data_IF_761544653103
#
_entry.id   IF_761544653103
#
_cell.length_a   1.000
_cell.length_b   1.000
_cell.length_c   1.000
_cell.angle_alpha   90.00
_cell.angle_beta   90.00
_cell.angle_gamma   90.00
#
_symmetry.space_group_name_H-M   'P 1'
#
loop_
_entity.id
_entity.type
_entity.pdbx_description
1 polymer ?
#
# COMPACT_ATOMS: atom_id res chain seq x y z
N UNK A 1 -16.06 -2.23 -14.73
CA UNK A 1 -15.38 -2.62 -13.64
C UNK A 1 -14.60 -3.92 -14.13
N UNK A 2 -15.00 -4.81 -13.70
CA UNK A 2 -14.98 -6.24 -13.68
C UNK A 2 -13.99 -7.03 -14.82
N UNK A 3 -14.09 -6.23 -16.25
CA UNK A 3 -13.04 -6.19 -16.82
C UNK A 3 -11.17 -5.81 -16.78
N UNK A 4 -11.30 -4.55 -16.28
CA UNK A 4 -10.55 -3.70 -15.76
C UNK A 4 -9.35 -4.90 -14.60
N UNK A 5 -10.41 -5.00 -13.75
CA UNK A 5 -9.66 -6.30 -12.37
C UNK A 5 -9.10 -7.76 -13.02
N UNK A 6 -10.23 -8.08 -14.20
CA UNK A 6 -9.14 -9.58 -15.47
C UNK A 6 -8.44 -8.77 -15.33
N UNK A 7 -8.27 -7.73 -16.32
CA UNK A 7 -6.63 -7.65 -16.80
C UNK A 7 -5.84 -7.26 -16.10
N UNK A 8 -5.60 -6.86 -15.09
CA UNK A 8 -4.85 -6.49 -14.13
C UNK A 8 -4.29 -8.04 -13.63
N UNK A 9 -5.42 -8.61 -12.87
CA UNK A 9 -5.06 -9.90 -13.10
C UNK A 9 -3.85 -10.52 -13.70
N UNK A 10 -4.70 -11.06 -14.79
CA UNK A 10 -3.40 -11.31 -16.01
C UNK A 10 -2.56 -10.89 -16.55
N UNK A 11 -2.49 -9.65 -15.93
CA UNK A 11 -0.85 -9.01 -16.11
C UNK A 11 -0.61 -9.48 -14.95
N UNK A 12 -0.95 -9.43 -14.20
CA UNK A 12 -0.02 -10.41 -12.36
C UNK A 12 0.63 -11.59 -12.87
N UNK A 13 -0.49 -12.74 -13.68
CA UNK A 13 -0.78 -14.08 -14.14
C UNK A 13 0.93 -13.77 -15.08
N UNK A 14 0.57 -12.80 -16.09
CA UNK A 14 2.10 -12.90 -16.79
C UNK A 14 3.29 -12.59 -16.25
N UNK A 15 3.28 -11.51 -15.39
CA UNK A 15 4.62 -11.71 -14.29
C UNK A 15 5.04 -12.30 -13.09
N UNK A 16 3.89 -13.80 -13.43
CA UNK A 16 4.38 -14.74 -12.40
C UNK A 16 5.32 -15.06 -11.91
N UNK A 17 6.67 -15.37 -12.51
CA UNK A 17 7.85 -15.61 -12.32
C UNK A 17 8.38 -14.92 -11.45
N UNK A 18 8.04 -14.10 -11.95
CA UNK A 18 8.89 -12.75 -11.19
C UNK A 18 8.59 -12.77 -9.91
N UNK A 19 7.24 -12.82 -9.41
CA UNK A 19 6.41 -12.40 -8.29
C UNK A 19 7.02 -13.66 -7.30
N UNK A 20 6.88 -15.46 -8.23
CA UNK A 20 7.34 -16.28 -7.17
C UNK A 20 8.73 -16.27 -6.58
N UNK A 21 9.56 -15.51 -7.49
CA UNK A 21 11.23 -15.25 -7.10
C UNK A 21 11.46 -14.28 -5.66
N UNK A 22 10.24 -12.90 -6.18
CA UNK A 22 10.73 -12.71 -5.38
C UNK A 22 9.70 -12.99 -3.81
N UNK A 23 8.56 -13.94 -4.06
CA UNK A 23 8.16 -14.53 -2.80
C UNK A 23 9.38 -15.29 -2.43
N UNK A 24 9.74 -15.95 -2.97
CA UNK A 24 11.09 -17.16 -3.00
C UNK A 24 12.26 -16.41 -1.52
N UNK A 25 12.88 -15.07 -2.10
CA UNK A 25 13.29 -13.87 -1.48
C UNK A 25 13.01 -13.95 -0.44
N UNK A 26 11.38 -13.22 0.08
CA UNK A 26 10.90 -12.96 1.46
C UNK A 26 10.72 -14.05 2.68
N UNK A 27 10.53 -15.46 1.79
CA UNK A 27 10.52 -17.08 2.31
C UNK A 27 12.06 -17.00 3.36
N UNK A 28 13.17 -17.06 2.11
CA UNK A 28 14.35 -17.51 2.31
C UNK A 28 14.99 -16.31 3.53
N UNK A 29 14.50 -14.68 3.60
CA UNK A 29 14.97 -13.75 4.02
C UNK A 29 14.41 -14.04 5.37
N UNK A 30 12.94 -14.19 5.29
CA UNK A 30 12.44 -14.57 6.58
C UNK A 30 12.05 -15.73 7.50
N UNK A 31 13.24 -16.82 7.49
CA UNK A 31 13.07 -17.81 7.51
C UNK A 31 13.86 -17.70 9.46
N UNK A 32 14.46 -16.63 9.82
CA UNK A 32 15.15 -16.27 10.92
C UNK A 32 14.38 -15.29 11.32
N UNK A 33 13.18 -14.11 11.16
CA UNK A 33 12.75 -13.15 10.86
C UNK A 33 11.31 -13.13 10.23
N UNK A 34 10.00 -13.55 11.17
CA UNK A 34 9.22 -14.09 10.13
C UNK A 34 8.58 -12.20 9.66
N UNK A 35 8.96 -11.16 10.82
CA UNK A 35 8.38 -9.79 10.54
C UNK A 35 8.91 -8.96 9.98
N UNK A 36 10.61 -9.38 9.29
CA UNK A 36 10.95 -9.29 7.77
C UNK A 36 10.15 -9.88 6.57
N UNK A 37 9.77 -11.17 6.96
CA UNK A 37 9.05 -11.71 5.46
C UNK A 37 7.93 -11.59 5.44
N UNK A 38 7.13 -10.95 6.72
CA UNK A 38 5.75 -10.22 6.37
C UNK A 38 5.96 -8.92 5.52
N UNK A 39 6.75 -8.28 5.97
CA UNK A 39 7.39 -6.67 5.90
C UNK A 39 7.63 -6.53 4.11
N UNK A 40 8.44 -7.52 3.83
CA UNK A 40 8.90 -7.82 2.74
C UNK A 40 7.91 -8.12 1.86
N UNK A 41 6.74 -9.24 1.73
CA UNK A 41 5.99 -9.97 1.13
C UNK A 41 4.91 -8.93 0.85
N UNK A 42 4.42 -8.02 1.72
CA UNK A 42 3.35 -6.95 1.56
C UNK A 42 3.95 -5.96 0.68
N UNK A 43 5.05 -5.44 1.41
CA UNK A 43 5.89 -4.60 0.37
C UNK A 43 5.79 -5.21 -0.96
N UNK A 44 6.49 -6.00 -1.44
CA UNK A 44 6.39 -6.92 -3.55
C UNK A 44 5.18 -6.65 -3.65
N UNK A 45 3.87 -6.95 -2.89
CA UNK A 45 2.73 -6.98 -3.50
C UNK A 45 2.34 -5.46 -3.07
N UNK A 46 2.45 -4.95 -2.81
CA UNK A 46 2.15 -3.30 -2.93
C UNK A 46 2.84 -2.31 -4.06
N UNK A 47 4.00 -2.64 -4.72
CA UNK A 47 4.61 -2.56 -5.65
C UNK A 47 3.77 -3.09 -7.07
N UNK A 48 3.85 -4.16 -6.86
CA UNK A 48 2.67 -5.07 -7.66
C UNK A 48 1.57 -4.19 -8.22
N UNK A 49 0.79 -3.75 -6.77
CA UNK A 49 -0.60 -3.32 -7.27
C UNK A 49 -0.05 -1.80 -8.06
N UNK A 50 0.86 -1.23 -7.76
CA UNK A 50 1.27 0.46 -8.22
C UNK A 50 1.83 0.38 -9.58
N UNK A 51 2.39 -1.16 -10.09
CA UNK A 51 2.90 -1.36 -11.37
C UNK A 51 1.45 -1.47 -12.00
N UNK A 52 0.35 -1.73 -11.77
CA UNK A 52 -0.43 -1.63 -13.16
C UNK A 52 -0.90 -0.82 -13.12
N UNK A 53 -0.90 0.65 -12.65
CA UNK A 53 -1.39 1.91 -12.99
C UNK A 53 0.04 2.16 -13.92
N UNK A 54 1.74 1.90 -13.77
CA UNK A 54 2.62 2.38 -14.43
C UNK A 54 2.23 1.41 -16.01
N UNK A 55 1.93 0.41 -15.75
CA UNK A 55 1.76 -0.22 -17.27
C UNK A 55 0.62 0.33 -17.93
N UNK A 56 -0.75 0.68 -17.50
CA UNK A 56 -1.82 1.25 -18.18
C UNK A 56 -1.21 2.73 -18.56
N UNK A 57 -0.19 3.62 -18.20
CA UNK A 57 0.10 4.57 -18.48
C UNK A 57 1.29 4.64 -19.36
N UNK A 58 1.81 3.40 -19.48
CA UNK A 58 3.15 3.46 -20.73
C UNK A 58 2.25 3.37 -21.97
N UNK A 59 3.23 4.23 -23.05
CA UNK A 59 2.95 4.31 -24.33
C UNK A 59 1.24 4.71 -24.77
N UNK A 60 1.00 5.51 -23.58
CA UNK A 60 -0.06 6.14 -23.90
C UNK A 60 -1.58 5.09 -23.43
N UNK A 61 -1.31 3.93 -23.11
CA UNK A 61 -2.37 3.22 -22.78
C UNK A 61 -3.47 3.89 -21.94
N UNK A 62 -3.43 4.66 -21.34
CA UNK A 62 -4.55 5.41 -20.84
C UNK A 62 -5.77 6.03 -21.70
N UNK A 63 -5.34 6.51 -22.79
CA UNK A 63 -5.66 6.83 -24.09
C UNK A 63 -7.17 6.18 -24.80
N UNK A 64 -6.29 4.98 -25.06
CA UNK A 64 -6.80 4.05 -25.75
C UNK A 64 -7.80 3.28 -24.48
N UNK A 65 -7.89 2.58 -23.13
CA UNK A 65 -8.47 2.89 -22.50
C UNK A 65 -9.82 3.36 -21.95
N UNK A 66 -9.65 4.45 -21.90
CA UNK A 66 -11.02 5.75 -21.79
C UNK A 66 -11.65 5.85 -22.96
N UNK A 67 -10.90 4.99 -24.38
CA UNK A 67 -12.36 4.89 -25.79
C UNK A 67 -13.14 3.66 -25.59
N UNK A 68 -13.07 3.04 -24.13
CA UNK A 68 -14.00 1.71 -23.50
C UNK A 68 -15.03 2.80 -23.08
N UNK A 69 -15.88 2.47 -22.75
CA UNK A 69 -17.12 2.70 -21.98
C UNK A 69 -17.06 2.95 -20.28
N UNK A 70 -15.84 3.30 -19.62
CA UNK A 70 -15.54 2.96 -18.56
C UNK A 70 -15.24 5.06 -18.05
N UNK A 71 -15.68 5.09 -17.02
CA UNK A 71 -16.11 6.43 -16.39
C UNK A 71 -14.62 6.31 -15.87
N UNK A 72 -13.72 7.86 -15.87
CA UNK A 72 -12.67 7.91 -15.02
C UNK A 72 -12.76 7.63 -13.30
N UNK A 73 -13.98 8.11 -12.43
CA UNK A 73 -14.31 7.28 -11.27
C UNK A 73 -14.39 6.01 -11.24
N UNK A 74 -14.80 5.24 -11.94
CA UNK A 74 -15.07 3.43 -11.87
C UNK A 74 -12.90 2.92 -12.25
N UNK A 75 -12.66 3.82 -12.60
CA UNK A 75 -11.13 3.44 -12.80
C UNK A 75 -9.91 3.53 -11.53
N UNK A 76 -10.61 4.68 -11.05
CA UNK A 76 -9.78 5.10 -9.72
C UNK A 76 -10.65 4.17 -8.36
N UNK A 77 -11.54 3.69 -8.48
CA UNK A 77 -12.17 2.90 -7.71
C UNK A 77 -12.09 1.16 -7.83
N UNK A 78 -11.18 0.75 -9.08
CA UNK A 78 -10.63 -0.37 -9.62
C UNK A 78 -9.85 -0.21 -9.21
N UNK A 79 -8.68 0.29 -9.61
CA UNK A 79 -7.12 0.29 -8.99
C UNK A 79 -7.27 0.48 -6.99
N UNK A 80 -8.12 0.51 -6.44
CA UNK A 80 -8.16 1.12 -4.97
C UNK A 80 -8.82 -0.39 -4.57
N UNK A 81 -9.70 -0.85 -5.30
CA UNK A 81 -9.87 -2.52 -4.83
C UNK A 81 -9.40 -3.69 -5.36
N UNK A 82 -8.42 -3.55 -6.49
CA UNK A 82 -7.54 -4.23 -6.85
C UNK A 82 -6.49 -4.47 -5.68
N UNK A 83 -5.71 -3.53 -5.45
CA UNK A 83 -4.46 -2.84 -4.68
C UNK A 83 -5.29 -3.82 -3.06
N UNK A 84 -6.21 -3.51 -2.54
CA UNK A 84 -6.96 -4.30 -1.69
C UNK A 84 -7.22 -5.74 -1.72
N UNK A 85 -7.16 -6.01 -2.70
CA UNK A 85 -7.31 -7.64 -3.26
C UNK A 85 -6.23 -8.27 -3.04
N UNK A 86 -4.90 -7.42 -3.53
CA UNK A 86 -3.56 -7.82 -3.26
C UNK A 86 -3.41 -7.81 -1.95
N UNK A 87 -3.57 -6.99 -1.20
CA UNK A 87 -2.98 -6.66 -0.32
C UNK A 87 -3.79 -7.97 0.70
N UNK A 88 -5.14 -8.09 0.74
CA UNK A 88 -5.60 -9.38 1.26
C UNK A 88 -4.81 -10.81 0.67
N UNK A 89 -4.56 -10.93 0.05
CA UNK A 89 -4.19 -11.90 -0.53
C UNK A 89 -2.68 -12.25 0.09
N UNK A 90 -2.00 -11.11 0.38
CA UNK A 90 -0.60 -11.03 0.76
C UNK A 90 -1.19 -11.14 2.51
N UNK A 91 -2.12 -10.91 3.13
CA UNK A 91 -2.17 -11.04 4.39
C UNK A 91 -2.87 -11.89 5.02
N UNK A 92 -3.15 -13.01 4.04
CA UNK A 92 -3.63 -14.32 4.17
C UNK A 92 -2.35 -15.17 3.64
N UNK A 93 -1.39 -15.08 3.16
CA UNK A 93 -0.38 -15.93 2.70
C UNK A 93 0.46 -15.59 3.88
N UNK A 94 1.00 -14.33 4.47
CA UNK A 94 1.54 -13.85 6.10
C UNK A 94 1.27 -14.67 6.86
N UNK A 95 0.02 -14.73 7.49
CA UNK A 95 -0.55 -15.32 8.30
C UNK A 95 -0.40 -17.50 8.39
N UNK A 96 -0.59 -17.69 7.22
CA UNK A 96 -0.44 -18.65 6.94
C UNK A 96 1.12 -19.20 7.01
N UNK A 97 2.36 -17.96 7.08
CA UNK A 97 3.59 -18.50 7.82
C UNK A 97 3.65 -17.86 8.93
N UNK A 98 2.53 -17.34 9.42
CA UNK A 98 3.09 -17.00 10.62
C UNK A 98 2.27 -17.83 11.84
N UNK A 99 1.77 -18.82 11.00
CA UNK A 99 1.41 -20.09 11.91
C UNK A 99 2.23 -21.37 11.96
N UNK A 100 3.41 -21.50 11.28
CA UNK A 100 4.61 -21.98 11.26
C UNK A 100 5.54 -21.44 12.31
N UNK A 101 5.80 -20.49 12.69
CA UNK A 101 7.09 -19.39 13.26
C UNK A 101 6.69 -19.23 14.84
N UNK A 102 5.39 -19.58 15.33
CA UNK A 102 4.71 -18.70 16.69
C UNK A 102 4.67 -17.56 16.55
N UNK A 103 4.65 -16.91 15.82
CA UNK A 103 4.74 -15.30 15.52
C UNK A 103 3.35 -14.78 16.45
N UNK A 104 3.29 -13.75 16.86
CA UNK A 104 2.22 -13.02 17.37
C UNK A 104 1.06 -12.10 16.08
N UNK A 105 0.22 -12.46 16.18
CA UNK A 105 -0.59 -12.29 15.12
C UNK A 105 -0.64 -10.73 15.24
N UNK A 106 -0.36 -9.85 16.59
CA UNK A 106 0.20 -9.05 16.50
C UNK A 106 0.70 -8.18 15.75
N UNK A 107 2.13 -8.59 15.52
CA UNK A 107 3.02 -7.92 14.63
C UNK A 107 2.39 -8.22 13.00
N UNK A 108 1.48 -9.28 12.84
CA UNK A 108 1.65 -8.74 11.61
C UNK A 108 0.53 -8.36 11.21
N UNK A 109 -0.62 -7.75 11.84
CA UNK A 109 -1.36 -6.47 12.29
C UNK A 109 -0.87 -5.33 12.15
N UNK A 110 0.35 -4.74 13.08
CA UNK A 110 0.94 -3.85 12.70
C UNK A 110 1.31 -3.45 11.17
N UNK A 111 1.44 -4.44 10.70
CA UNK A 111 2.66 -4.39 9.21
C UNK A 111 1.88 -4.63 8.06
N UNK A 112 0.60 -5.04 8.40
CA UNK A 112 -0.49 -4.79 7.08
C UNK A 112 -1.02 -3.47 6.95
N UNK A 113 -1.19 -3.11 8.51
CA UNK A 113 -1.85 -1.42 8.55
C UNK A 113 -0.93 -0.34 7.94
N UNK A 114 0.40 -0.60 8.17
CA UNK A 114 1.53 0.50 7.69
C UNK A 114 1.60 -0.08 6.28
N UNK A 115 1.09 -1.10 5.79
CA UNK A 115 1.10 -1.19 3.81
C UNK A 115 0.29 -0.44 3.49
N UNK A 116 -1.50 -0.69 4.41
CA UNK A 116 -2.58 -0.13 3.92
C UNK A 116 -2.07 1.36 3.85
N UNK A 117 -1.26 2.35 4.78
CA UNK A 117 -1.57 3.79 5.35
C UNK A 117 -0.65 4.13 4.13
N UNK A 118 0.81 3.19 3.97
CA UNK A 118 1.77 3.24 2.33
C UNK A 118 0.79 3.47 0.62
N UNK A 119 0.00 2.35 1.17
CA UNK A 119 -0.91 2.34 -0.27
C UNK A 119 -2.02 3.48 -0.29
N UNK A 120 -2.46 4.00 0.74
CA UNK A 120 -3.35 5.00 1.45
C UNK A 120 -3.00 6.37 0.68
N UNK A 121 -1.29 6.41 0.86
CA UNK A 121 -0.67 7.46 0.57
C UNK A 121 -0.23 7.44 -1.02
N UNK A 122 0.37 6.42 -1.39
CA UNK A 122 0.87 5.82 -2.69
C UNK A 122 0.37 6.21 -3.93
N UNK A 123 -1.73 5.67 -3.72
CA UNK A 123 -2.28 5.62 -5.05
C UNK A 123 -2.35 7.15 -5.26
N UNK A 124 -3.08 8.06 -4.15
CA UNK A 124 -3.82 9.44 -5.03
C UNK A 124 -2.02 9.91 -6.00
N UNK A 125 -1.02 10.30 -4.79
CA UNK A 125 -0.24 10.78 -6.16
C UNK A 125 0.11 10.24 -7.28
N UNK A 126 0.37 8.84 -6.98
CA UNK A 126 0.70 7.92 -8.62
C UNK A 126 -0.41 8.31 -9.56
N UNK A 127 -1.67 8.25 -8.95
CA UNK A 127 -2.95 8.62 -9.74
C UNK A 127 -3.02 10.39 -10.75
N UNK A 128 -2.68 10.95 -9.42
CA UNK A 128 -2.79 12.41 -10.20
C UNK A 128 -1.47 12.64 -10.83
N UNK A 129 0.12 12.59 -10.83
CA UNK A 129 1.45 12.97 -11.49
C UNK A 129 1.39 12.26 -12.33
N UNK A 130 1.35 11.09 -12.20
CA UNK A 130 1.60 10.15 -13.07
C UNK A 130 2.63 8.89 -12.21
N UNK A 131 3.58 7.97 -12.94
CA UNK A 131 4.26 7.20 -12.49
C UNK A 131 5.44 7.65 -12.12
N UNK A 132 6.12 8.26 -12.81
CA UNK A 132 7.79 8.81 -12.54
C UNK A 132 7.37 9.87 -11.39
N UNK A 133 6.48 11.07 -11.61
CA UNK A 133 6.84 11.98 -10.75
C UNK A 133 5.72 11.75 -9.46
N UNK A 134 4.86 11.29 -9.75
CA UNK A 134 3.94 10.38 -8.48
C UNK A 134 5.62 9.89 -7.50
N UNK A 135 6.10 9.06 -7.59
CA UNK A 135 6.90 8.35 -7.19
C UNK A 135 8.08 9.38 -6.06
N UNK A 136 8.27 10.28 -7.12
CA UNK A 136 9.13 11.29 -6.68
C UNK A 136 9.04 12.34 -5.54
N UNK A 137 7.41 12.53 -5.78
CA UNK A 137 6.76 12.79 -5.04
C UNK A 137 6.54 12.42 -3.70
N UNK A 138 6.36 11.25 -3.98
CA UNK A 138 6.32 9.89 -2.62
C UNK A 138 7.24 9.98 -1.56
N UNK A 139 8.43 9.99 -2.62
CA UNK A 139 9.62 10.15 -1.60
C UNK A 139 9.82 11.19 -1.25
N UNK A 140 9.69 12.90 -1.52
CA UNK A 140 9.75 13.92 -1.00
C UNK A 140 8.46 13.97 -0.05
N UNK A 141 7.50 13.36 0.26
CA UNK A 141 6.11 13.58 1.46
C UNK A 141 6.95 12.77 2.64
N UNK A 142 7.31 11.48 2.01
CA UNK A 142 7.73 10.49 2.94
C UNK A 142 9.04 10.71 4.15
N UNK A 143 10.13 10.98 3.04
CA UNK A 143 11.03 11.64 3.68
C UNK A 143 11.12 13.36 4.65
N UNK A 144 10.52 13.53 4.03
CA UNK A 144 9.85 15.27 4.29
C UNK A 144 9.39 14.94 5.55
N UNK A 145 8.44 13.91 6.00
CA UNK A 145 7.85 13.75 7.12
C UNK A 145 8.37 13.41 8.18
N UNK A 146 8.84 12.42 7.61
CA UNK A 146 10.13 11.46 8.49
C UNK A 146 11.45 12.54 9.22
N UNK A 147 11.98 13.57 8.24
CA UNK A 147 12.50 14.44 8.52
C UNK A 147 12.08 15.44 9.91
N UNK A 148 11.00 15.87 9.35
CA UNK A 148 10.15 17.36 10.67
C UNK A 148 9.85 16.23 11.46
N UNK A 149 9.60 14.80 11.35
CA UNK A 149 8.95 14.20 12.86
C UNK A 149 10.60 14.26 13.86
N UNK A 150 11.91 14.05 12.98
CA UNK A 150 12.97 13.65 13.82
C UNK A 150 13.52 14.89 14.06
N UNK A 151 12.99 15.88 13.28
CA UNK A 151 13.24 17.59 13.90
C UNK A 151 12.38 17.88 15.35
N UNK A 152 11.67 17.64 14.60
CA UNK A 152 10.48 18.24 16.29
C UNK A 152 10.54 17.18 17.30
N UNK A 153 11.48 15.82 17.23
CA UNK A 153 11.39 15.10 18.59
C UNK A 153 12.92 15.61 18.94
N UNK A 154 13.18 16.79 18.36
CA UNK A 154 14.78 17.26 19.00
C UNK A 154 14.33 18.69 19.65
N UNK A 155 13.33 19.43 19.59
CA UNK A 155 13.08 20.50 19.90
C UNK A 155 11.29 20.63 21.05
N UNK A 156 10.80 19.52 21.04
CA UNK A 156 9.66 19.15 22.20
C UNK A 156 9.80 18.03 22.54
N UNK A 157 10.87 17.23 23.38
CA UNK A 157 10.95 16.13 23.44
C UNK A 157 10.39 15.42 24.49
N UNK A 158 9.76 16.21 25.61
CA UNK A 158 8.57 16.05 26.57
C UNK A 158 7.47 15.80 25.35
N UNK A 159 7.29 16.35 24.49
CA UNK A 159 5.76 15.73 24.11
C UNK A 159 5.82 14.90 23.19
N UNK A 160 6.51 13.91 22.63
CA UNK A 160 7.18 13.34 21.93
C UNK A 160 7.50 11.84 23.06
N UNK A 161 8.00 12.43 24.00
CA UNK A 161 7.94 11.01 25.34
C UNK A 161 6.93 10.89 25.92
N UNK A 162 5.63 11.75 26.24
CA UNK A 162 4.32 11.73 26.48
C UNK A 162 3.71 11.15 25.84
N UNK A 163 3.70 10.78 24.54
CA UNK A 163 3.03 10.30 23.27
C UNK A 163 3.48 8.77 23.79
N UNK A 164 4.45 8.41 23.84
CA UNK A 164 5.25 7.15 23.65
C UNK A 164 4.63 6.17 25.19
N UNK A 165 4.84 7.24 26.37
CA UNK A 165 4.54 6.56 27.42
C UNK A 165 2.76 5.67 27.25
N UNK A 166 1.67 7.18 26.58
CA UNK A 166 0.64 6.35 26.54
C UNK A 166 0.54 5.82 25.94
N UNK A 167 1.07 5.34 24.66
CA UNK A 167 1.12 4.40 23.65
C UNK A 167 1.98 2.99 24.43
N UNK A 168 2.99 2.90 25.30
CA UNK A 168 2.98 1.35 25.75
C UNK A 168 2.41 1.58 26.74
N UNK A 169 1.21 2.31 27.61
CA UNK A 169 -0.08 1.90 28.05
C UNK A 169 -1.31 1.07 27.97
N UNK A 170 -0.97 1.20 26.49
CA UNK A 170 -2.59 0.91 25.60
C UNK A 170 -1.85 -0.83 25.69
N UNK A 171 -2.74 -1.33 25.22
CA UNK A 171 -3.18 -3.39 25.18
C UNK A 171 -2.55 -3.31 24.00
N UNK A 172 -1.25 -3.92 23.87
CA UNK A 172 -0.46 -4.28 22.26
C UNK A 172 -1.82 -4.89 21.17
N UNK A 173 -2.61 -5.54 21.47
CA UNK A 173 -3.59 -6.23 20.97
C UNK A 173 -4.76 -5.12 20.79
N UNK A 174 -5.24 -4.18 21.30
CA UNK A 174 -6.37 -3.28 21.07
C UNK A 174 -5.22 -1.83 20.22
N UNK A 175 -4.15 -1.46 20.51
CA UNK A 175 -3.58 -0.58 19.54
C UNK A 175 -3.34 -1.28 18.21
N UNK A 176 -2.99 -2.55 17.52
CA UNK A 176 -2.81 -3.43 16.87
C UNK A 176 -4.24 -3.44 15.73
N UNK A 177 -5.11 -3.64 16.63
CA UNK A 177 -6.66 -3.71 15.65
C UNK A 177 -7.06 -2.64 15.82
N UNK A 178 -6.90 -1.25 16.81
CA UNK A 178 -7.07 0.29 16.53
C UNK A 178 -6.52 0.90 15.25
N UNK A 179 -5.07 0.22 15.11
CA UNK A 179 -4.23 1.27 13.69
C UNK A 179 -4.42 0.28 12.53
N UNK A 180 -5.21 -0.86 12.75
CA UNK A 180 -5.82 -1.45 11.44
C UNK A 180 -6.94 -0.82 11.18
N UNK A 181 -7.80 -0.56 12.00
CA UNK A 181 -9.28 -0.13 11.66
C UNK A 181 -8.97 1.53 11.01
N UNK A 182 -8.25 2.23 11.57
CA UNK A 182 -7.96 3.42 11.34
C UNK A 182 -7.11 3.80 9.98
N UNK A 183 -6.46 2.48 9.44
CA UNK A 183 -5.72 2.50 8.27
C UNK A 183 -7.01 2.26 7.37
N UNK A 184 -8.01 1.49 7.53
CA UNK A 184 -8.83 1.29 6.20
C UNK A 184 -10.15 2.35 6.22
N UNK A 185 -10.42 3.22 7.50
CA UNK A 185 -10.91 4.42 7.30
C UNK A 185 -10.00 5.24 6.13
N UNK A 186 -8.82 5.84 6.60
CA UNK A 186 -7.94 6.42 5.80
C UNK A 186 -7.41 6.29 4.48
N UNK A 187 -7.61 4.96 3.74
CA UNK A 187 -7.43 4.47 2.72
C UNK A 187 -9.01 4.47 2.01
N UNK A 188 -10.05 4.54 2.60
CA UNK A 188 -11.28 5.24 2.27
C UNK A 188 -11.81 6.60 1.87
N UNK A 189 -10.86 7.21 2.61
CA UNK A 189 -11.13 8.67 2.06
C UNK A 189 -9.85 9.15 1.17
N UNK A 190 -8.94 8.49 1.45
CA UNK A 190 -7.77 8.41 0.26
C UNK A 190 -8.37 8.60 -0.78
N UNK A 191 -9.55 7.15 -1.20
CA UNK A 191 -10.34 6.91 -2.20
C UNK A 191 -10.96 8.15 -2.54
N UNK A 192 -11.97 8.46 -1.66
CA UNK A 192 -12.50 9.44 -2.02
C UNK A 192 -11.84 11.26 -2.67
N UNK A 193 -10.80 11.14 -1.97
CA UNK A 193 -10.03 12.12 -2.52
C UNK A 193 -9.61 11.92 -3.95
N UNK A 194 -8.90 11.01 -4.32
CA UNK A 194 -8.67 10.48 -5.23
C UNK A 194 -9.47 10.41 -6.45
N UNK A 195 -10.88 10.20 -6.26
CA UNK A 195 -12.19 10.46 -7.28
C UNK A 195 -12.08 11.42 -7.51
N UNK A 196 -11.93 13.11 -6.63
CA UNK A 196 -12.13 14.01 -6.83
C UNK A 196 -11.12 14.84 -7.79
N UNK A 197 -9.99 14.16 -7.19
CA UNK A 197 -8.36 14.75 -7.85
C UNK A 197 -8.59 14.31 -9.49
N UNK A 198 -8.73 13.01 -9.59
CA UNK A 198 -8.09 12.48 -11.01
C UNK A 198 -9.58 13.21 -11.94
N UNK A 199 -11.25 13.19 -11.33
CA UNK A 199 -11.78 13.36 -12.44
C UNK A 199 -11.79 14.91 -13.21
N UNK A 200 -10.93 15.92 -12.39
CA UNK A 200 -10.03 17.11 -12.92
C UNK A 200 -9.16 16.88 -13.94
N UNK A 201 -8.64 15.82 -13.80
CA UNK A 201 -7.04 15.48 -14.38
C UNK A 201 -7.50 15.43 -16.18
N UNK A 202 -7.00 16.32 -16.72
CA UNK A 202 -6.91 16.39 -18.02
C UNK A 202 -5.74 15.64 -18.73
N UNK A 203 -6.38 14.36 -19.58
CA UNK A 203 -5.82 13.09 -19.47
C UNK A 203 -4.48 13.18 -21.17
N UNK A 204 -3.54 13.99 -21.59
CA UNK A 204 -2.46 14.36 -22.32
C UNK A 204 -1.96 13.03 -23.01
#
# INVERSE_FOLDING_TARGET
MKGLLIKDLLLMIKSKKVILFMLFIGIIGGINDISFATGYILMVLAILSLSTISYDEANHGLKTLFTLPISKSDYVKEKYLFSLIITGIGFVFVTILGCFSKSGFMETFIIVSTALLLLALSLPFQLKEGNEKGRIVLFVVVFGCTFLFAFLNQFIPKFFQSIESVLNTLDPIMFSVGLLITSFILYFLSMMISIRVYNKRILD
#
